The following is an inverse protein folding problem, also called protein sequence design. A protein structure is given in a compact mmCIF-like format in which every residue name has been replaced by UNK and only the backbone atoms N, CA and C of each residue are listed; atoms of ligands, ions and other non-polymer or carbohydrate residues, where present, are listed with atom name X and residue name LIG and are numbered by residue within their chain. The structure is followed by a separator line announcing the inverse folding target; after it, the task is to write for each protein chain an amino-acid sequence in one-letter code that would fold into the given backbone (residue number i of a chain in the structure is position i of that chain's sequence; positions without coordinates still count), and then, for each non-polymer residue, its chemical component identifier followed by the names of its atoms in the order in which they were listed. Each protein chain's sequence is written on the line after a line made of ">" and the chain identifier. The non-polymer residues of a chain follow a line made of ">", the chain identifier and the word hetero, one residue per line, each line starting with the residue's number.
data_IF_565485064770
#
_entry.id   IF_565485064770
#
_cell.length_a   1.000
_cell.length_b   1.000
_cell.length_c   1.000
_cell.angle_alpha   90.00
_cell.angle_beta   90.00
_cell.angle_gamma   90.00
#
_symmetry.space_group_name_H-M   'P 1'
#
loop_
_entity.id
_entity.type
_entity.pdbx_description
1 polymer ?
#
# COMPACT_ATOMS: atom_id res chain seq x y z
N UNK A 1 0.52 -23.50 -29.46
CA UNK A 1 2.02 -22.26 -28.92
C UNK A 1 1.94 -22.26 -27.96
N UNK A 2 3.50 -22.43 -27.26
CA UNK A 2 3.94 -21.87 -26.37
C UNK A 2 3.37 -20.39 -25.68
N UNK A 3 3.16 -20.24 -24.29
CA UNK A 3 2.86 -18.61 -24.39
C UNK A 3 4.03 -17.86 -24.20
N UNK A 4 4.05 -16.80 -24.92
CA UNK A 4 5.57 -16.01 -24.91
C UNK A 4 5.26 -15.40 -23.92
N UNK A 5 6.08 -14.53 -23.02
CA UNK A 5 5.67 -13.56 -22.50
C UNK A 5 7.33 -12.73 -22.49
N UNK A 6 7.48 -11.57 -21.96
CA UNK A 6 7.96 -10.58 -21.53
C UNK A 6 7.88 -9.75 -20.28
N UNK A 7 9.87 -9.70 -19.87
CA UNK A 7 9.95 -9.09 -18.56
C UNK A 7 10.48 -7.86 -18.61
N UNK A 8 9.61 -7.19 -18.31
CA UNK A 8 10.14 -5.56 -17.78
C UNK A 8 10.11 -5.68 -16.42
N UNK A 9 11.79 -5.01 -16.25
CA UNK A 9 12.02 -4.35 -14.73
C UNK A 9 12.55 -3.03 -14.69
N UNK A 10 11.64 -2.22 -14.16
CA UNK A 10 11.53 -0.85 -13.72
C UNK A 10 12.31 -1.19 -12.33
N UNK A 11 13.79 -0.24 -12.39
CA UNK A 11 15.11 -0.23 -11.54
C UNK A 11 14.95 1.13 -11.22
N UNK A 12 16.33 1.47 -9.68
CA UNK A 12 17.19 2.74 -9.53
C UNK A 12 17.95 2.71 -10.17
N UNK A 13 18.30 1.44 -10.74
CA UNK A 13 19.97 1.11 -11.10
C UNK A 13 20.50 -0.04 -10.37
N UNK A 14 20.10 -0.68 -9.51
CA UNK A 14 20.70 -1.98 -8.07
C UNK A 14 21.68 -2.74 -8.58
N UNK A 15 23.34 -3.02 -8.62
CA UNK A 15 24.10 -3.75 -8.65
C UNK A 15 24.01 -4.94 -8.22
N UNK A 16 22.65 -5.35 -7.36
CA UNK A 16 21.85 -6.93 -7.36
C UNK A 16 21.29 -7.46 -8.77
N UNK A 17 20.59 -6.45 -9.29
CA UNK A 17 19.78 -6.85 -10.13
C UNK A 17 20.59 -7.06 -11.42
N UNK A 18 22.25 -6.67 -11.43
CA UNK A 18 23.32 -6.51 -12.78
C UNK A 18 24.05 -8.77 -12.74
N UNK A 19 24.03 -8.49 -11.04
CA UNK A 19 24.42 -10.05 -10.91
C UNK A 19 23.21 -11.19 -10.93
N UNK A 20 22.04 -10.60 -11.05
CA UNK A 20 20.65 -11.89 -10.85
C UNK A 20 20.59 -12.18 -12.70
N UNK A 21 20.75 -10.78 -13.42
CA UNK A 21 20.66 -11.13 -14.96
C UNK A 21 21.94 -12.09 -15.66
N UNK A 22 23.11 -11.58 -14.91
CA UNK A 22 24.30 -12.36 -15.67
C UNK A 22 23.91 -14.08 -15.20
N UNK A 23 23.63 -14.40 -14.29
CA UNK A 23 23.48 -15.54 -13.57
C UNK A 23 22.06 -16.51 -15.01
N UNK A 24 21.16 -15.58 -14.80
CA UNK A 24 19.97 -15.70 -15.53
C UNK A 24 20.24 -16.12 -16.89
N UNK A 25 21.26 -15.65 -17.69
CA UNK A 25 22.08 -15.70 -18.96
C UNK A 25 23.09 -17.25 -18.41
N UNK A 26 23.96 -17.02 -17.80
CA UNK A 26 24.37 -18.72 -17.22
C UNK A 26 23.72 -19.29 -16.80
N UNK A 27 22.22 -19.25 -17.15
CA UNK A 27 21.45 -20.70 -16.72
C UNK A 27 20.74 -20.98 -17.89
N UNK A 28 20.75 -20.11 -18.48
CA UNK A 28 20.35 -20.23 -20.02
C UNK A 28 18.47 -19.89 -19.90
N UNK A 29 18.66 -18.87 -19.57
CA UNK A 29 16.98 -18.30 -19.75
C UNK A 29 17.32 -17.18 -20.54
N UNK A 30 16.26 -17.78 -22.09
CA UNK A 30 16.11 -16.98 -23.36
C UNK A 30 14.66 -15.92 -23.51
N UNK A 31 14.10 -15.98 -22.55
CA UNK A 31 13.01 -15.11 -22.85
C UNK A 31 13.24 -13.58 -22.87
N UNK A 32 12.34 -12.88 -23.25
CA UNK A 32 13.29 -11.47 -23.29
C UNK A 32 13.00 -10.89 -22.33
N UNK A 33 13.81 -10.09 -21.63
CA UNK A 33 14.40 -9.35 -20.35
C UNK A 33 14.33 -8.06 -20.79
N UNK A 34 13.86 -6.98 -20.46
CA UNK A 34 14.21 -5.94 -20.62
C UNK A 34 14.27 -4.71 -18.97
N UNK A 35 15.31 -4.14 -19.04
CA UNK A 35 16.01 -3.02 -17.98
C UNK A 35 15.32 -1.55 -18.89
N UNK A 36 14.55 -1.25 -17.06
CA UNK A 36 14.32 -0.05 -17.38
C UNK A 36 15.17 1.03 -15.94
N UNK A 37 16.06 1.96 -16.47
CA UNK A 37 16.34 2.56 -15.22
C UNK A 37 15.92 4.00 -15.04
N UNK A 38 14.86 3.93 -13.78
CA UNK A 38 14.71 5.56 -13.72
C UNK A 38 15.53 5.88 -12.61
N UNK A 39 16.32 6.53 -13.23
CA UNK A 39 16.89 7.55 -13.11
C UNK A 39 17.02 8.40 -11.93
N UNK A 40 15.63 8.83 -11.78
CA UNK A 40 15.00 10.11 -11.13
C UNK A 40 13.91 9.74 -10.07
N UNK A 41 13.99 8.57 -10.04
CA UNK A 41 13.57 7.76 -8.50
C UNK A 41 11.86 8.13 -8.13
N UNK A 42 10.94 8.80 -9.53
CA UNK A 42 9.78 9.31 -9.55
C UNK A 42 8.82 8.03 -8.23
N UNK A 43 9.18 6.95 -7.80
CA UNK A 43 8.69 6.22 -7.20
C UNK A 43 7.89 4.81 -7.81
N UNK A 44 7.13 4.22 -7.14
CA UNK A 44 6.36 2.80 -7.64
C UNK A 44 5.56 2.93 -8.51
N UNK A 45 4.54 3.71 -8.27
CA UNK A 45 3.16 4.15 -9.56
C UNK A 45 4.03 4.56 -10.53
N UNK A 46 5.35 5.23 -10.79
CA UNK A 46 5.91 5.86 -11.98
C UNK A 46 6.54 4.42 -12.72
N UNK A 47 7.41 3.06 -11.61
CA UNK A 47 8.08 2.37 -12.04
C UNK A 47 7.10 1.34 -12.99
N UNK A 48 5.81 1.44 -12.28
CA UNK A 48 4.80 0.30 -12.74
C UNK A 48 4.15 0.78 -13.58
N UNK A 49 4.06 2.51 -14.49
CA UNK A 49 3.75 2.48 -15.75
C UNK A 49 4.83 2.35 -16.51
N UNK A 50 6.12 2.86 -16.23
CA UNK A 50 6.86 2.93 -17.17
C UNK A 50 7.24 1.28 -17.72
N UNK A 51 7.17 0.49 -16.69
CA UNK A 51 7.05 -0.94 -16.92
C UNK A 51 5.91 -1.67 -18.18
N UNK A 52 4.78 -1.38 -17.84
CA UNK A 52 3.73 -1.63 -18.48
C UNK A 52 3.42 -1.23 -19.61
N UNK A 53 3.70 0.10 -19.93
CA UNK A 53 3.84 1.06 -21.60
C UNK A 53 4.55 0.12 -22.35
N UNK A 54 6.17 -0.53 -22.37
CA UNK A 54 6.81 -1.09 -22.73
C UNK A 54 6.39 -2.86 -22.84
N UNK A 55 4.88 -2.95 -22.33
CA UNK A 55 4.37 -4.66 -23.26
C UNK A 55 3.34 -4.08 -24.05
N UNK A 56 3.31 -5.11 -24.65
CA UNK A 56 2.14 -5.23 -25.99
C UNK A 56 1.50 -6.47 -25.45
N UNK A 57 1.12 -7.28 -24.29
CA UNK A 57 0.71 -8.75 -23.92
C UNK A 57 -0.75 -8.10 -23.89
N UNK A 58 -1.68 -8.80 -23.93
CA UNK A 58 -3.13 -8.87 -23.61
C UNK A 58 -3.40 -8.47 -21.93
N UNK A 59 -2.62 -9.49 -21.26
CA UNK A 59 -2.64 -9.17 -19.69
C UNK A 59 -0.80 -8.98 -19.58
N UNK A 60 -1.01 -7.78 -18.49
CA UNK A 60 0.43 -7.44 -17.21
C UNK A 60 -0.08 -8.07 -16.28
N UNK A 61 1.56 -8.73 -15.76
CA UNK A 61 1.61 -8.90 -14.74
C UNK A 61 2.43 -8.58 -14.04
N UNK A 62 1.87 -7.73 -12.88
CA UNK A 62 2.87 -7.07 -11.67
C UNK A 62 3.25 -7.89 -10.82
N UNK A 63 4.65 -7.85 -10.68
CA UNK A 63 5.23 -9.58 -9.44
C UNK A 63 5.98 -8.11 -8.39
N UNK A 64 6.00 -7.97 -7.27
CA UNK A 64 6.87 -7.37 -6.61
C UNK A 64 8.31 -8.24 -6.65
N UNK A 65 9.14 -7.34 -6.41
CA UNK A 65 10.51 -7.72 -5.84
C UNK A 65 10.85 -8.18 -4.52
N UNK A 66 10.07 -8.52 -3.77
CA UNK A 66 10.03 -9.27 -2.19
C UNK A 66 9.30 -9.93 -2.04
N UNK A 67 8.61 -10.94 -2.94
CA UNK A 67 7.84 -12.05 -2.94
C UNK A 67 7.87 -13.26 -3.44
N UNK A 68 7.62 -14.47 -3.20
CA UNK A 68 8.28 -15.39 -3.40
C UNK A 68 7.12 -16.22 -4.19
N UNK A 69 6.96 -16.32 -5.71
CA UNK A 69 5.54 -17.28 -5.80
C UNK A 69 6.06 -19.13 -5.82
N UNK A 70 4.80 -19.60 -5.26
CA UNK A 70 4.53 -21.06 -5.02
C UNK A 70 5.13 -22.15 -6.25
N UNK A 71 5.39 -23.17 -6.06
CA UNK A 71 5.72 -24.24 -7.16
C UNK A 71 4.51 -24.42 -7.49
N UNK A 72 4.80 -24.41 -9.17
CA UNK A 72 3.16 -24.43 -10.04
C UNK A 72 2.92 -23.10 -9.98
N UNK A 73 3.48 -22.08 -10.03
CA UNK A 73 2.53 -20.50 -9.98
C UNK A 73 2.64 -20.39 -11.53
N UNK A 74 3.45 -20.50 -12.93
CA UNK A 74 3.52 -20.97 -14.20
C UNK A 74 2.34 -21.00 -14.59
N UNK A 75 1.81 -22.49 -14.30
CA UNK A 75 0.46 -22.92 -14.73
C UNK A 75 -0.43 -22.63 -14.20
N UNK A 76 -0.55 -22.24 -12.93
CA UNK A 76 -1.77 -21.62 -11.98
C UNK A 76 -1.96 -19.97 -12.88
N UNK A 77 -1.14 -19.74 -13.21
CA UNK A 77 -0.82 -18.11 -13.79
C UNK A 77 -1.62 -18.26 -14.85
N UNK A 78 -1.02 -18.96 -16.09
CA UNK A 78 -1.89 -19.24 -17.17
C UNK A 78 -3.48 -20.05 -16.83
N UNK A 79 -3.90 -20.82 -16.13
CA UNK A 79 -4.96 -21.04 -15.87
C UNK A 79 -5.98 -19.57 -15.33
N UNK A 80 -5.59 -18.89 -14.64
CA UNK A 80 -5.59 -17.46 -14.04
C UNK A 80 -6.07 -16.50 -14.86
N UNK A 81 -5.50 -16.22 -15.81
CA UNK A 81 -5.36 -15.34 -17.39
C UNK A 81 -6.32 -16.35 -18.33
N UNK A 82 -6.82 -17.22 -18.48
CA UNK A 82 -8.36 -17.70 -19.39
C UNK A 82 -9.35 -17.23 -18.31
N UNK A 83 -9.92 -16.15 -18.85
CA UNK A 83 -11.07 -15.53 -17.91
C UNK A 83 -11.78 -14.59 -19.20
N UNK A 84 -13.28 -14.46 -18.85
CA UNK A 84 -14.13 -14.09 -19.79
C UNK A 84 -13.45 -12.34 -19.85
N UNK A 85 -13.94 -11.74 -21.13
CA UNK A 85 -13.63 -10.03 -21.49
C UNK A 85 -13.97 -9.70 -19.83
N UNK A 86 -14.99 -9.82 -19.36
CA UNK A 86 -15.34 -9.18 -18.18
C UNK A 86 -14.54 -8.94 -17.22
N UNK A 87 -13.96 -9.59 -17.26
CA UNK A 87 -12.68 -10.53 -15.70
C UNK A 87 -11.69 -9.15 -16.29
N UNK A 88 -11.30 -8.00 -15.82
CA UNK A 88 -10.80 -6.40 -15.87
C UNK A 88 -9.05 -7.17 -14.94
N UNK A 89 -9.10 -8.25 -14.05
CA UNK A 89 -7.82 -8.28 -13.05
C UNK A 89 -7.96 -9.63 -12.51
N UNK A 90 -6.81 -10.59 -12.20
CA UNK A 90 -6.95 -11.38 -11.45
C UNK A 90 -5.92 -11.26 -10.56
N UNK A 91 -5.99 -11.55 -8.99
CA UNK A 91 -4.90 -11.00 -7.94
C UNK A 91 -5.11 -12.64 -7.94
N UNK A 92 -3.60 -12.99 -7.24
CA UNK A 92 -3.02 -14.53 -6.47
C UNK A 92 -3.30 -14.67 -4.77
N UNK A 93 -3.30 -15.41 -4.91
CA UNK A 93 -3.55 -15.77 -2.96
C UNK A 93 -2.26 -15.05 -2.61
N UNK A 94 -2.46 -14.43 -1.77
CA UNK A 94 -1.04 -13.41 -0.96
C UNK A 94 -1.22 -14.06 0.46
N UNK A 95 -0.07 -14.94 0.58
CA UNK A 95 0.27 -15.19 2.39
C UNK A 95 1.23 -14.58 2.65
N UNK A 96 1.69 -14.35 4.18
CA UNK A 96 2.41 -13.95 4.70
C UNK A 96 3.07 -15.27 5.74
N UNK A 97 3.88 -15.33 5.65
CA UNK A 97 4.73 -17.09 6.63
C UNK A 97 4.56 -16.06 7.92
N UNK A 98 4.50 -17.50 8.74
CA UNK A 98 4.77 -16.93 10.06
C UNK A 98 6.21 -16.66 10.20
N UNK A 99 6.31 -16.12 11.80
CA UNK A 99 6.96 -15.56 12.54
C UNK A 99 7.17 -14.91 13.42
N UNK A 100 8.06 -14.40 14.28
CA UNK A 100 7.94 -13.72 15.69
C UNK A 100 7.11 -12.56 15.52
N UNK A 101 5.88 -12.78 16.19
CA UNK A 101 5.18 -11.45 15.89
C UNK A 101 4.92 -10.12 16.62
N UNK A 102 5.91 -9.45 16.16
CA UNK A 102 6.38 -8.38 16.23
C UNK A 102 5.48 -7.17 15.71
N UNK A 103 5.47 -5.88 15.91
CA UNK A 103 4.65 -5.06 15.30
C UNK A 103 4.85 -4.61 13.73
N UNK A 104 5.84 -5.08 13.28
CA UNK A 104 6.18 -5.01 11.77
C UNK A 104 5.57 -6.40 11.18
N UNK A 105 5.73 -7.34 11.43
CA UNK A 105 4.92 -8.45 11.02
C UNK A 105 3.81 -8.36 10.87
N UNK A 106 3.11 -7.96 12.61
CA UNK A 106 1.15 -8.15 12.46
C UNK A 106 0.58 -6.98 11.27
N UNK A 107 1.79 -6.14 10.94
CA UNK A 107 1.43 -5.10 10.39
C UNK A 107 1.66 -5.76 9.01
N UNK A 108 2.54 -6.30 8.43
CA UNK A 108 2.71 -6.91 6.97
C UNK A 108 1.85 -8.24 6.85
N UNK A 109 1.62 -8.70 8.04
CA UNK A 109 0.54 -9.76 7.93
C UNK A 109 -0.86 -9.50 7.51
N UNK A 110 -0.99 -8.23 7.70
CA UNK A 110 -2.59 -7.55 6.82
C UNK A 110 -2.42 -7.55 5.40
N UNK A 111 -1.22 -8.00 4.64
CA UNK A 111 -1.25 -8.08 3.38
C UNK A 111 -2.46 -9.08 2.76
N UNK A 112 -2.65 -10.62 3.71
CA UNK A 112 -2.77 -11.57 3.50
C UNK A 112 -4.34 -11.51 3.23
N UNK A 113 -4.89 -10.41 3.75
CA UNK A 113 -6.21 -9.92 3.41
C UNK A 113 -6.56 -9.18 3.02
N UNK A 114 -5.58 -8.35 1.82
CA UNK A 114 -5.71 -7.36 1.20
C UNK A 114 -6.07 -7.46 0.12
N UNK A 115 -6.88 -6.32 -0.33
CA UNK A 115 -7.80 -6.89 -2.18
C UNK A 115 -6.94 -5.94 -3.04
N UNK A 116 -6.80 -6.67 -4.20
CA UNK A 116 -6.33 -5.71 -5.34
C UNK A 116 -4.60 -5.29 -5.26
N UNK A 117 -4.02 -6.25 -4.30
CA UNK A 117 -2.45 -5.65 -3.77
C UNK A 117 -1.63 -5.39 -5.07
N UNK A 118 -0.58 -5.16 -5.39
CA UNK A 118 0.54 -5.31 -6.69
C UNK A 118 1.33 -6.08 -6.48
N UNK A 119 1.44 -6.98 -4.93
CA UNK A 119 2.42 -8.12 -5.32
C UNK A 119 1.80 -9.19 -5.84
N UNK A 120 1.26 -9.74 -6.64
CA UNK A 120 1.09 -10.52 -7.17
C UNK A 120 -0.70 -10.41 -8.09
N UNK A 121 -0.35 -9.53 -9.28
CA UNK A 121 -2.23 -9.12 -9.83
C UNK A 121 -1.93 -9.31 -11.67
N UNK A 122 -2.76 -9.89 -12.10
CA UNK A 122 -2.74 -9.59 -13.28
C UNK A 122 -3.82 -8.37 -13.93
N UNK A 123 -3.48 -7.55 -14.58
CA UNK A 123 -4.46 -6.33 -15.13
C UNK A 123 -4.87 -6.56 -16.71
N UNK A 124 -5.63 -6.85 -17.71
CA UNK A 124 -5.53 -6.20 -18.86
C UNK A 124 -5.35 -5.14 -19.08
N UNK A 125 -4.62 -5.28 -20.42
CA UNK A 125 -3.76 -4.20 -21.06
C UNK A 125 -4.37 -2.67 -21.20
N UNK A 126 -6.03 -3.46 -21.74
CA UNK A 126 -6.70 -2.28 -22.15
C UNK A 126 -7.20 -1.53 -21.21
N UNK A 127 -7.42 -2.01 -19.89
CA UNK A 127 -7.72 -1.98 -18.54
C UNK A 127 -7.29 -0.32 -18.29
N UNK A 128 -5.79 -0.73 -17.99
CA UNK A 128 -4.41 -0.17 -18.03
C UNK A 128 -4.75 0.92 -18.56
N UNK A 129 -4.92 0.93 -20.27
CA UNK A 129 -4.94 2.06 -21.07
C UNK A 129 -6.28 3.19 -20.72
N UNK A 130 -7.40 2.80 -20.67
CA UNK A 130 -8.61 3.17 -20.09
C UNK A 130 -8.64 3.94 -18.69
N UNK A 131 -7.82 3.44 -18.28
CA UNK A 131 -8.14 4.12 -16.64
C UNK A 131 -6.89 5.36 -17.03
N UNK A 132 -5.72 5.13 -17.53
CA UNK A 132 -4.39 5.67 -17.53
C UNK A 132 -3.20 4.88 -16.62
N UNK A 133 -3.19 4.04 -16.14
CA UNK A 133 -2.43 3.08 -15.05
C UNK A 133 -2.71 3.57 -14.08
N UNK A 134 -1.22 3.46 -13.08
CA UNK A 134 -1.16 4.17 -11.63
C UNK A 134 -1.19 5.61 -11.68
N UNK A 135 -1.60 5.82 -10.08
CA UNK A 135 -1.80 7.38 -10.57
C UNK A 135 -0.41 7.74 -9.96
N UNK A 136 0.39 8.56 -10.63
CA UNK A 136 1.52 9.02 -9.88
C UNK A 136 1.44 10.14 -8.85
N UNK A 137 0.47 10.25 -8.32
CA UNK A 137 0.65 10.88 -7.01
C UNK A 137 1.17 10.40 -5.87
N UNK A 138 0.72 9.28 -6.14
CA UNK A 138 1.38 8.44 -4.73
C UNK A 138 3.13 8.09 -5.09
N UNK A 139 3.86 8.67 -4.43
CA UNK A 139 5.24 8.94 -4.26
C UNK A 139 5.94 6.93 -3.37
N UNK A 140 4.67 6.68 -2.78
CA UNK A 140 5.25 5.19 -2.10
C UNK A 140 4.64 4.14 -2.92
N UNK A 141 4.72 2.96 -1.79
CA UNK A 141 4.22 1.94 -2.29
C UNK A 141 2.97 1.51 -1.29
N UNK A 142 2.04 2.20 -1.51
CA UNK A 142 0.87 2.44 -0.40
C UNK A 142 -0.45 3.67 -1.32
N UNK A 143 -1.43 2.58 -1.24
CA UNK A 143 -3.43 2.82 -2.05
C UNK A 143 -3.20 2.98 -3.48
N UNK A 144 -1.94 3.13 -3.99
CA UNK A 144 -1.60 3.54 -5.48
C UNK A 144 -2.75 2.00 -6.09
N UNK A 145 -2.66 1.31 -6.07
CA UNK A 145 -3.26 -0.56 -5.70
C UNK A 145 -4.74 -0.44 -5.61
N UNK A 146 -5.11 0.34 -4.77
CA UNK A 146 -6.39 0.13 -4.60
C UNK A 146 -6.96 1.13 -5.20
N UNK A 147 -6.34 2.59 -5.73
CA UNK A 147 -7.24 3.51 -6.49
C UNK A 147 -6.86 3.11 -7.68
N UNK A 148 -5.85 2.24 -8.32
CA UNK A 148 -6.41 1.44 -9.87
C UNK A 148 -7.61 0.92 -10.00
N UNK A 149 -7.41 -0.32 -8.58
CA UNK A 149 -8.78 -1.46 -8.57
C UNK A 149 -10.07 -0.60 -9.01
N UNK A 150 -9.69 0.61 -7.85
CA UNK A 150 -11.60 0.87 -7.86
C UNK A 150 -11.81 1.73 -9.55
N UNK A 151 -10.57 2.31 -10.31
CA UNK A 151 -10.55 3.09 -11.30
C UNK A 151 -11.12 2.08 -12.70
N UNK A 152 -10.52 0.60 -12.44
CA UNK A 152 -11.10 -0.66 -12.75
C UNK A 152 -12.42 -0.78 -12.99
N UNK A 153 -12.85 -1.05 -11.82
CA UNK A 153 -14.32 -1.42 -11.83
C UNK A 153 -15.26 -0.50 -11.64
N UNK A 154 -14.87 0.55 -11.77
CA UNK A 154 -15.65 2.13 -11.79
C UNK A 154 -15.78 2.07 -13.57
N UNK A 155 -14.41 1.56 -14.39
CA UNK A 155 -14.92 1.35 -16.08
C UNK A 155 -15.75 0.55 -16.69
N UNK A 156 -16.01 -0.40 -15.47
CA UNK A 156 -16.94 -1.70 -15.89
C UNK A 156 -16.40 -2.93 -15.53
N UNK A 157 -15.33 -2.98 -15.02
CA UNK A 157 -14.32 -4.69 -15.05
C UNK A 157 -14.74 -4.98 -13.45
N UNK A 158 -14.87 -6.81 -13.48
CA UNK A 158 -14.72 -7.47 -12.81
C UNK A 158 -13.27 -8.06 -12.70
N UNK A 159 -12.93 -7.58 -11.28
CA UNK A 159 -11.58 -8.03 -10.13
C UNK A 159 -12.29 -9.81 -9.79
N UNK A 160 -11.12 -10.26 -9.63
CA UNK A 160 -11.29 -11.58 -9.40
C UNK A 160 -9.69 -12.18 -8.54
N UNK A 161 -10.21 -13.21 -7.60
CA UNK A 161 -8.68 -13.91 -6.98
C UNK A 161 -8.95 -15.38 -7.74
N UNK A 162 -7.01 -15.60 -8.30
CA UNK A 162 -7.13 -16.57 -8.82
C UNK A 162 -6.77 -17.71 -8.19
N UNK A 163 -6.48 -18.54 -8.59
CA UNK A 163 -5.59 -19.84 -8.00
C UNK A 163 -4.18 -19.64 -7.36
N UNK A 164 -3.30 -19.32 -8.21
CA UNK A 164 -2.11 -18.95 -7.88
C UNK A 164 -1.75 -18.07 -6.40
N UNK A 165 -0.57 -19.18 -5.72
CA UNK A 165 -0.45 -18.55 -4.78
C UNK A 165 1.34 -17.99 -4.58
N UNK A 166 1.58 -17.06 -3.65
CA UNK A 166 2.41 -16.13 -3.53
C UNK A 166 2.97 -15.75 -2.24
N UNK A 167 4.01 -15.86 -1.67
CA UNK A 167 4.11 -15.74 -0.20
C UNK A 167 5.00 -14.52 -0.41
N UNK A 168 4.15 -13.44 0.76
CA UNK A 168 5.04 -12.08 0.91
C UNK A 168 5.64 -12.03 2.54
N UNK A 169 6.81 -12.57 2.15
CA UNK A 169 7.94 -12.97 3.39
C UNK A 169 7.72 -11.15 4.26
N UNK A 170 8.37 -11.03 5.79
CA UNK A 170 8.14 -10.25 5.98
C UNK A 170 9.69 -9.36 6.15
N UNK A 171 9.78 -8.31 5.50
CA UNK A 171 11.14 -7.69 5.23
C UNK A 171 11.74 -7.26 6.88
N UNK A 172 13.33 -7.25 6.74
CA UNK A 172 13.80 -6.43 7.90
C UNK A 172 13.49 -5.65 8.40
N UNK A 173 13.03 -4.87 9.54
CA UNK A 173 12.93 -3.50 9.81
C UNK A 173 13.64 -3.11 10.59
N UNK A 174 14.18 -1.69 10.36
CA UNK A 174 14.52 -0.89 11.81
C UNK A 174 13.49 -0.62 13.06
N UNK A 175 14.12 -0.45 14.04
CA UNK A 175 13.19 -0.10 14.92
C UNK A 175 12.35 0.96 15.01
N UNK A 176 12.08 2.01 14.22
CA UNK A 176 11.39 3.14 14.00
C UNK A 176 10.12 2.86 13.02
N UNK A 177 10.54 1.64 12.03
CA UNK A 177 9.57 1.47 10.79
C UNK A 177 8.35 1.89 11.19
N UNK A 178 7.83 1.81 12.34
CA UNK A 178 6.02 2.22 12.82
C UNK A 178 5.85 3.82 12.76
N UNK A 179 6.97 4.67 12.89
CA UNK A 179 6.89 6.33 12.96
C UNK A 179 6.89 6.29 11.57
N UNK A 180 8.24 6.08 10.71
CA UNK A 180 7.74 6.01 9.46
C UNK A 180 6.61 6.02 8.42
N UNK A 181 6.02 4.63 8.55
CA UNK A 181 4.64 4.24 8.26
C UNK A 181 3.93 5.41 8.39
N UNK A 182 3.57 6.43 9.37
CA UNK A 182 3.11 7.09 9.35
C UNK A 182 2.79 8.30 8.06
N UNK A 183 3.63 8.04 7.26
CA UNK A 183 3.89 9.22 5.79
C UNK A 183 3.01 8.85 4.89
N UNK A 184 2.06 7.57 5.29
CA UNK A 184 0.86 6.79 4.30
C UNK A 184 -0.51 7.49 4.75
N UNK A 185 -0.03 8.34 6.44
CA UNK A 185 -1.66 9.23 6.67
C UNK A 185 -1.68 10.21 5.17
N UNK A 186 -0.71 11.11 4.80
CA UNK A 186 -0.56 11.57 3.41
C UNK A 186 -1.53 11.51 2.18
N UNK A 187 -1.33 10.43 2.02
CA UNK A 187 -2.13 9.64 0.70
C UNK A 187 -3.20 9.23 1.17
N UNK A 188 -3.88 8.76 2.28
CA UNK A 188 -5.34 8.63 3.15
C UNK A 188 -6.27 10.13 2.74
N UNK A 189 -5.39 11.65 3.32
CA UNK A 189 -6.00 12.91 2.41
C UNK A 189 -6.15 13.11 1.50
N UNK A 190 -5.03 12.46 0.45
CA UNK A 190 -5.07 12.83 -1.02
C UNK A 190 -6.75 11.61 -1.46
N UNK A 191 -6.96 10.86 -0.82
CA UNK A 191 -7.82 10.13 -1.39
C UNK A 191 -8.96 10.44 -0.83
N UNK A 192 -9.10 10.98 0.50
CA UNK A 192 -10.38 11.52 0.89
C UNK A 192 -11.07 12.71 0.48
N UNK A 193 -9.96 13.20 -0.40
CA UNK A 193 -10.19 14.54 -1.23
C UNK A 193 -11.09 14.05 -2.62
N UNK A 194 -9.99 13.18 -3.17
CA UNK A 194 -10.22 12.41 -4.35
C UNK A 194 -11.67 11.86 -4.39
N UNK A 195 -11.73 11.05 -3.78
CA UNK A 195 -13.40 10.17 -3.20
C UNK A 195 -13.86 10.51 -2.39
N UNK A 196 -14.01 11.85 -1.64
CA UNK A 196 -14.75 12.25 -0.70
C UNK A 196 -14.74 11.22 0.66
N UNK A 197 -15.95 11.41 1.55
CA UNK A 197 -15.66 10.57 3.10
C UNK A 197 -15.27 9.28 3.07
N UNK A 198 -16.42 8.46 1.82
CA UNK A 198 -16.71 7.36 2.00
C UNK A 198 -15.47 6.45 0.87
N UNK A 199 -14.29 7.36 1.20
CA UNK A 199 -13.32 6.40 0.16
C UNK A 199 -13.06 5.02 0.07
N UNK A 200 -13.21 4.89 1.82
CA UNK A 200 -12.81 3.43 2.38
C UNK A 200 -13.75 2.38 1.63
N UNK A 201 -14.71 2.52 1.45
CA UNK A 201 -15.65 1.92 1.39
C UNK A 201 -15.36 1.32 -0.36
N UNK A 202 -15.36 2.61 -1.08
CA UNK A 202 -15.56 2.45 -2.55
C UNK A 202 -13.85 1.76 -2.91
N UNK A 203 -12.95 2.72 -2.02
CA UNK A 203 -11.53 1.50 -2.68
C UNK A 203 -11.05 0.06 -2.06
N UNK A 204 -12.29 -0.41 -1.10
CA UNK A 204 -12.19 -1.59 -0.37
C UNK A 204 -10.64 -1.86 0.41
N UNK A 205 -10.73 -0.39 1.26
CA UNK A 205 -9.53 -0.16 2.31
C UNK A 205 -10.11 -0.09 3.69
N UNK A 206 -9.40 -0.82 4.86
CA UNK A 206 -10.02 -0.73 6.00
C UNK A 206 -9.29 0.32 6.61
N UNK A 207 -10.61 0.98 7.30
CA UNK A 207 -10.24 2.07 8.36
C UNK A 207 -8.93 2.44 9.27
N UNK A 208 -8.30 3.37 8.87
CA UNK A 208 -7.29 3.88 10.25
C UNK A 208 -7.50 3.79 11.37
N UNK A 209 -7.08 4.62 12.44
CA UNK A 209 -7.14 4.98 13.46
C UNK A 209 -6.89 6.15 13.68
N UNK A 210 -7.25 6.91 12.07
CA UNK A 210 -7.11 8.50 12.36
C UNK A 210 -7.74 9.18 13.02
N UNK A 211 -8.97 8.89 13.55
CA UNK A 211 -10.21 9.77 14.65
C UNK A 211 -9.49 9.81 16.10
N UNK A 212 -9.14 8.39 16.54
CA UNK A 212 -8.90 8.36 17.86
C UNK A 212 -6.89 9.20 17.60
N UNK A 213 -6.27 9.04 16.72
CA UNK A 213 -4.75 9.94 16.82
C UNK A 213 -5.10 11.29 16.99
N UNK A 214 -6.27 11.77 16.35
CA UNK A 214 -6.75 12.93 16.39
C UNK A 214 -6.54 13.21 18.01
N UNK A 215 -8.06 12.60 18.54
CA UNK A 215 -8.43 12.97 19.65
C UNK A 215 -6.72 12.62 20.24
N UNK A 216 -6.29 11.98 20.76
CA UNK A 216 -5.49 11.62 21.40
C UNK A 216 -4.10 12.67 21.32
N UNK A 217 -4.22 13.49 19.83
CA UNK A 217 -3.54 14.53 19.43
C UNK A 217 -3.95 15.57 20.31
N UNK A 218 -5.08 15.68 20.47
CA UNK A 218 -5.91 17.38 20.65
C UNK A 218 -5.45 17.18 22.39
N UNK A 219 -5.97 16.06 23.23
CA UNK A 219 -6.01 16.34 24.56
C UNK A 219 -4.40 16.38 25.36
N UNK A 220 -3.45 15.89 24.37
CA UNK A 220 -1.98 15.95 24.12
C UNK A 220 -1.47 17.55 24.29
N UNK A 221 -2.02 18.34 23.25
CA UNK A 221 -2.17 19.81 23.19
C UNK A 221 -2.60 20.32 23.92
N UNK A 222 -4.04 20.19 24.47
CA UNK A 222 -4.71 20.83 25.53
C UNK A 222 -3.85 20.70 26.26
N UNK A 223 -3.49 19.68 26.99
CA UNK A 223 -2.81 19.68 28.16
C UNK A 223 -1.41 20.84 28.44
N UNK A 224 -0.42 20.62 27.48
CA UNK A 224 0.33 21.34 27.33
C UNK A 224 -0.02 23.12 27.01
N UNK A 225 -0.92 23.46 26.40
CA UNK A 225 -1.55 25.00 26.83
C UNK A 225 -2.29 25.14 27.59
N UNK A 226 -3.36 24.33 28.35
CA UNK A 226 -3.62 24.53 30.09
C UNK A 226 -2.43 24.56 31.16
N UNK A 227 -1.42 23.89 31.00
CA UNK A 227 0.13 24.08 31.81
C UNK A 227 0.54 25.01 31.42
N UNK A 228 0.80 25.80 30.00
CA UNK A 228 1.32 26.92 30.08
C UNK A 228 0.58 28.08 30.28
N UNK A 229 -0.78 28.08 30.21
CA UNK A 229 -1.44 28.95 30.97
C UNK A 229 -2.32 28.87 32.53
N UNK A 230 -1.14 28.09 33.39
CA UNK A 230 -1.24 27.60 34.53
C UNK A 230 -2.41 27.55 34.72
N UNK A 231 -3.11 26.60 34.40
CA UNK A 231 -4.96 26.30 34.61
C UNK A 231 -4.24 24.37 35.40
N UNK A 232 -3.68 24.62 36.21
CA UNK A 232 -3.19 22.91 36.32
C UNK A 232 -4.01 21.62 36.51
N UNK A 233 -5.32 21.94 37.06
CA UNK A 233 -5.75 20.96 37.34
C UNK A 233 -6.77 20.39 36.37
N UNK A 234 -7.13 21.51 35.61
CA UNK A 234 -7.50 21.05 33.84
C UNK A 234 -6.41 20.31 33.08
N UNK A 235 -5.33 20.69 33.18
CA UNK A 235 -3.68 20.67 32.51
C UNK A 235 -4.07 19.00 32.89
N UNK A 236 -3.73 18.61 34.71
CA UNK A 236 -3.67 17.07 35.04
C UNK A 236 -4.89 16.45 34.18
N UNK A 237 -6.09 16.61 34.00
CA UNK A 237 -7.32 16.30 33.72
C UNK A 237 -6.70 15.43 32.08
N UNK A 238 -6.97 16.83 31.37
CA UNK A 238 -6.22 16.57 29.96
C UNK A 238 -4.94 15.31 29.30
N UNK A 239 -3.57 15.73 30.56
CA UNK A 239 -3.00 14.79 30.73
C UNK A 239 -3.47 13.02 31.32
N UNK A 240 -4.16 13.11 31.97
CA UNK A 240 -4.43 11.54 32.32
C UNK A 240 -5.47 11.12 31.23
N UNK A 241 -6.33 11.71 30.65
CA UNK A 241 -7.15 11.20 29.32
C UNK A 241 -5.99 11.33 28.05
N UNK A 242 -5.61 11.61 28.00
CA UNK A 242 -4.19 11.64 26.55
C UNK A 242 -3.28 10.03 27.28
N UNK A 243 -2.74 10.14 28.46
CA UNK A 243 -2.09 8.86 28.91
C UNK A 243 -3.42 7.43 28.50
N UNK A 244 -4.49 8.03 29.24
CA UNK A 244 -5.74 6.86 28.81
C UNK A 244 -5.80 6.12 27.50
N UNK A 245 -5.84 7.14 26.75
CA UNK A 245 -5.86 7.18 25.16
C UNK A 245 -4.47 6.27 24.58
N UNK A 246 -3.33 6.60 25.34
CA UNK A 246 -2.10 5.87 24.78
C UNK A 246 -2.04 5.06 25.45
N UNK A 247 -2.65 4.60 26.69
CA UNK A 247 -2.52 3.16 27.12
C UNK A 247 -3.25 1.82 26.05
N UNK A 248 -4.77 2.66 26.04
CA UNK A 248 -5.55 2.02 25.00
C UNK A 248 -5.14 1.44 23.94
N UNK A 249 -3.75 2.48 23.18
CA UNK A 249 -2.96 2.34 21.88
C UNK A 249 -2.01 1.32 22.11
N UNK A 250 -1.12 1.38 23.17
CA UNK A 250 -0.28 0.22 23.73
C UNK A 250 -0.87 -0.91 23.72
N UNK A 251 -1.66 -1.41 24.34
CA UNK A 251 -2.48 -2.41 24.64
C UNK A 251 -3.08 -2.95 22.97
N UNK A 252 -3.58 -2.50 22.36
CA UNK A 252 -3.59 -2.91 21.44
C UNK A 252 -2.72 -3.33 20.44
N UNK A 253 -1.42 -2.59 20.60
CA UNK A 253 0.04 -2.89 19.05
C UNK A 253 0.35 -4.20 20.29
N UNK A 254 0.16 -4.10 21.75
CA UNK A 254 0.80 -5.31 22.27
C UNK A 254 -0.21 -6.75 22.05
N UNK A 255 -1.41 -6.62 21.34
CA UNK A 255 -2.17 -7.59 21.36
C UNK A 255 -2.33 -8.15 20.00
N UNK A 256 -1.79 -7.26 19.24
CA UNK A 256 -1.14 -7.84 17.66
C UNK A 256 0.29 -8.40 17.62
N UNK A 257 1.25 -8.22 18.50
CA UNK A 257 2.52 -8.15 18.62
C UNK A 257 2.83 -8.72 20.44
N UNK A 258 2.93 -10.00 20.68
CA UNK A 258 3.23 -10.20 21.81
C UNK A 258 4.71 -10.37 21.86
N UNK A 259 5.35 -10.59 20.91
CA UNK A 259 7.13 -10.43 21.04
C UNK A 259 7.42 -9.14 21.64
N UNK A 260 6.76 -8.30 21.14
CA UNK A 260 7.23 -6.88 21.82
C UNK A 260 7.14 -6.83 23.52
N UNK A 261 6.58 -7.42 24.40
CA UNK A 261 6.41 -7.72 25.51
C UNK A 261 7.99 -8.30 26.09
N UNK A 262 8.62 -8.77 25.17
CA UNK A 262 9.85 -9.06 25.93
C UNK A 262 10.55 -7.65 26.36
N UNK A 263 10.71 -6.51 25.47
CA UNK A 263 11.31 -4.93 25.70
C UNK A 263 10.22 -4.18 24.92
N UNK A 264 9.16 -3.70 25.77
CA UNK A 264 8.02 -3.20 25.34
C UNK A 264 8.22 -1.64 25.08
N UNK A 265 9.64 -1.07 25.48
CA UNK A 265 9.82 0.45 25.77
C UNK A 265 9.96 0.98 24.38
N UNK A 266 10.47 0.46 23.34
CA UNK A 266 10.63 1.11 22.18
C UNK A 266 9.12 1.37 20.93
N UNK A 267 7.75 0.02 21.86
CA UNK A 267 6.63 -0.23 21.33
C UNK A 267 6.24 0.84 21.81
N UNK A 268 6.27 1.39 23.20
CA UNK A 268 5.46 2.30 24.04
C UNK A 268 5.54 4.32 23.52
N UNK A 269 7.13 4.03 23.38
CA UNK A 269 7.53 5.35 22.77
C UNK A 269 7.30 5.74 21.36
N UNK A 270 7.20 4.51 20.48
CA UNK A 270 6.40 4.92 19.30
C UNK A 270 5.18 4.92 19.61
N UNK A 271 4.51 4.40 20.27
CA UNK A 271 2.98 4.91 20.39
C UNK A 271 2.27 6.08 21.07
N UNK A 272 3.72 6.67 21.74
CA UNK A 272 3.15 8.33 22.04
C UNK A 272 3.66 8.83 20.73
N UNK A 273 4.42 8.74 19.99
CA UNK A 273 4.99 9.42 18.85
C UNK A 273 3.77 9.19 17.56
N UNK A 274 3.11 8.28 17.31
CA UNK A 274 2.60 7.78 16.39
C UNK A 274 1.13 8.80 16.28
N UNK A 275 0.57 9.00 17.13
CA UNK A 275 -0.85 9.93 17.21
C UNK A 275 -0.29 11.31 16.48
N UNK A 276 0.67 12.28 17.30
CA UNK A 276 0.75 13.54 16.26
C UNK A 276 1.31 13.53 14.78
N UNK A 277 1.89 12.07 14.60
CA UNK A 277 3.06 12.28 13.78
C UNK A 277 2.21 12.08 12.12
N UNK A 278 1.08 10.98 12.50
CA UNK A 278 0.48 10.51 11.79
C UNK A 278 -0.80 11.91 11.48
N UNK A 279 -1.34 12.56 12.20
CA UNK A 279 -1.92 13.68 12.33
C UNK A 279 -1.03 14.61 11.42
N UNK A 280 -0.04 14.84 11.54
CA UNK A 280 0.58 15.82 11.24
C UNK A 280 0.99 15.61 9.50
N UNK A 281 1.11 13.94 9.10
CA UNK A 281 1.06 13.51 7.52
C UNK A 281 -0.28 14.24 7.39
N UNK A 282 -1.50 13.53 7.69
CA UNK A 282 -2.38 13.37 7.07
C UNK A 282 -3.20 15.17 6.77
N UNK A 283 -2.62 16.19 7.97
CA UNK A 283 -2.76 17.63 7.38
C UNK A 283 -1.99 18.31 6.41
N UNK A 284 -1.02 17.77 5.96
CA UNK A 284 0.00 18.04 5.29
C UNK A 284 -0.14 17.35 3.67
N UNK A 285 -0.76 16.55 3.84
CA UNK A 285 -1.42 16.04 2.80
C UNK A 285 -2.52 16.49 2.26
N UNK A 286 -3.55 16.68 3.15
CA UNK A 286 -4.73 17.67 3.05
C UNK A 286 -4.70 18.64 2.40
N UNK A 287 -3.14 19.45 2.76
CA UNK A 287 -2.88 20.77 2.09
C UNK A 287 -2.45 20.61 1.28
N UNK A 288 -1.09 19.83 0.63
CA UNK A 288 -0.67 19.33 -0.11
C UNK A 288 -1.53 19.34 -1.63
N UNK A 289 -2.75 18.24 -1.40
CA UNK A 289 -3.86 17.95 -2.09
C UNK A 289 -5.02 18.94 -2.26
N UNK A 290 -5.32 19.97 -1.49
CA UNK A 290 -6.35 20.66 -2.02
C UNK A 290 -7.15 21.23 -2.68
N UNK A 291 -6.10 21.01 -3.89
CA UNK A 291 -6.29 21.63 -5.61
C UNK A 291 -6.95 20.52 -6.33
N UNK A 292 -6.49 19.37 -5.84
CA UNK A 292 -6.70 18.07 -6.34
C UNK A 292 -8.39 17.86 -6.65
N UNK A 293 -8.66 17.78 -7.92
CA UNK A 293 -10.55 17.48 -8.37
C UNK A 293 -10.80 16.10 -7.80
N UNK A 294 -12.41 16.49 -7.52
CA UNK A 294 -12.83 14.80 -6.84
C UNK A 294 -13.70 14.63 -7.66
N UNK A 295 -13.43 12.93 -7.67
CA UNK A 295 -13.86 11.76 -8.96
C UNK A 295 -15.61 11.44 -8.74
N UNK A 296 -15.90 11.51 -9.92
CA UNK A 296 -15.47 11.40 -11.09
C UNK A 296 -15.34 13.24 -11.49
N UNK A 297 -14.07 13.44 -12.44
CA UNK A 297 -14.12 14.99 -12.77
C UNK A 297 -15.12 15.70 -13.37
N UNK A 298 -15.66 16.50 -12.71
CA UNK A 298 -16.90 17.41 -13.30
C UNK A 298 -16.89 17.47 -14.67
N UNK A 299 -17.15 16.93 -15.79
CA UNK A 299 -17.36 16.30 -17.14
C UNK A 299 -17.78 15.33 -17.61
N UNK A 300 -17.46 14.24 -16.89
CA UNK A 300 -18.25 13.02 -17.23
C UNK A 300 -19.71 13.05 -17.01
N UNK A 301 -21.03 13.64 -17.05
CA UNK A 301 -22.23 13.12 -17.46
C UNK A 301 -22.62 12.16 -17.55
N UNK A 302 -22.74 11.04 -17.06
CA UNK A 302 -23.43 9.83 -17.16
C UNK A 302 -24.46 10.03 -18.49
N UNK A 303 -24.07 9.92 -19.53
CA UNK A 303 -24.89 9.39 -20.80
C UNK A 303 -25.03 8.12 -20.90
N UNK A 304 -26.00 7.43 -19.80
CA UNK A 304 -27.04 6.18 -19.86
C UNK A 304 -28.11 6.57 -19.49
N UNK A 305 -28.42 6.62 -20.90
CA UNK A 305 -30.43 6.09 -20.72
C UNK A 305 -31.00 5.14 -19.58
#
# INVERSE_FOLDING_TARGET
>A
MSPTFSVVIPTTGRPELRRLLDRLAEEGVTEPIEVVVDSDRLGPAHARNEGWRRTSGEWVVFLDDDVVPRPGWRERLLADLDQPASVAAVQAQVTVPDGERTDWHATTAGLAHARWITADIAYRREMLLITGGFDENFPRAYREDADLAFRVRAAGGCLVVGSRATDHPVRPAGRWVSLRSQRGNADDAYLRRRYGSGWHGLLEVPHGRRRRHTVTTLLGLTSLGLFATRRYAWATVAAAAWAGATADFVAHRLRAAPAERRQPLPLIATSVAIPPLAVGHWLAGWWRHRRVPSWPATGVRSEQK
#
